data_IF_454258299456
#
_entry.id   IF_454258299456
#
_cell.length_a   1.000
_cell.length_b   1.000
_cell.length_c   1.000
_cell.angle_alpha   90.00
_cell.angle_beta   90.00
_cell.angle_gamma   90.00
#
_symmetry.space_group_name_H-M   'P 1'
#
loop_
_entity.id
_entity.type
_entity.pdbx_description
1 polymer ?
#
# COMPACT_ATOMS: atom_id res chain seq x y z
N UNK A 1 -0.23 -27.07 5.41
CA UNK A 1 0.17 -26.10 6.67
C UNK A 1 1.64 -26.55 7.66
N UNK A 2 2.14 -25.76 8.33
CA UNK A 2 3.40 -25.80 9.31
C UNK A 2 3.02 -26.23 10.19
N UNK A 3 3.89 -27.20 10.65
CA UNK A 3 4.01 -28.14 12.34
C UNK A 3 5.07 -28.04 12.58
N UNK A 4 5.22 -27.96 13.96
CA UNK A 4 6.33 -27.82 15.43
C UNK A 4 5.69 -29.18 16.27
N UNK A 5 6.73 -29.51 16.45
CA UNK A 5 6.57 -30.85 17.56
C UNK A 5 5.16 -31.81 16.76
N UNK A 6 4.47 -31.46 16.21
CA UNK A 6 3.71 -32.37 15.70
C UNK A 6 2.09 -31.62 15.32
N UNK A 7 1.91 -30.37 16.18
CA UNK A 7 0.87 -29.78 16.43
C UNK A 7 1.26 -28.88 14.93
N UNK A 8 -0.05 -28.19 14.33
CA UNK A 8 -0.37 -27.50 12.93
C UNK A 8 -0.62 -25.98 13.58
N UNK A 9 0.58 -25.60 13.34
CA UNK A 9 0.96 -24.07 13.48
C UNK A 9 0.28 -22.67 13.12
N UNK A 10 0.28 -23.03 11.54
CA UNK A 10 -0.21 -22.25 10.55
C UNK A 10 -0.68 -23.58 9.63
N UNK A 11 -2.07 -22.90 9.16
CA UNK A 11 -2.80 -23.68 7.84
C UNK A 11 -2.77 -22.68 6.98
N UNK A 12 -2.58 -22.98 5.60
CA UNK A 12 -3.13 -22.08 4.47
C UNK A 12 -3.77 -22.72 2.94
N UNK A 13 -4.24 -21.92 2.80
CA UNK A 13 -5.14 -22.24 1.69
C UNK A 13 -4.92 -21.20 0.20
N UNK A 14 -5.05 -22.43 -1.04
CA UNK A 14 -4.59 -20.91 -2.35
C UNK A 14 -5.95 -21.23 -3.28
N UNK A 15 -5.49 -20.02 -4.07
CA UNK A 15 -6.85 -20.01 -4.93
C UNK A 15 -6.00 -20.90 -6.47
N UNK A 16 -6.93 -21.07 -7.35
CA UNK A 16 -6.88 -21.95 -8.42
C UNK A 16 -4.90 -21.19 -9.28
N UNK A 17 -4.58 -20.14 -9.31
CA UNK A 17 -3.78 -19.31 -9.36
C UNK A 17 -2.44 -19.71 -8.71
N UNK A 18 -2.58 -20.44 -7.67
CA UNK A 18 -1.57 -20.57 -6.32
C UNK A 18 -1.42 -19.70 -5.21
N UNK A 19 -2.43 -18.48 -5.34
CA UNK A 19 -1.80 -17.78 -4.51
C UNK A 19 -2.31 -17.85 -3.59
N UNK A 20 -1.74 -17.30 -1.92
CA UNK A 20 -2.32 -17.37 -0.99
C UNK A 20 -3.61 -16.48 -0.26
N UNK A 21 -4.71 -17.74 -0.84
CA UNK A 21 -6.43 -17.30 -0.18
C UNK A 21 -6.13 -17.12 1.31
N UNK A 22 -6.15 -18.24 2.16
CA UNK A 22 -6.15 -17.90 4.18
C UNK A 22 -5.09 -17.89 4.52
N UNK A 23 -4.79 -17.80 5.38
CA UNK A 23 -3.58 -17.87 6.55
C UNK A 23 -4.62 -18.45 8.02
N UNK A 24 -4.45 -19.12 8.67
CA UNK A 24 -4.69 -18.94 10.07
C UNK A 24 -3.90 -20.06 10.66
N UNK A 25 -3.55 -19.07 11.94
CA UNK A 25 -2.86 -19.27 12.54
C UNK A 25 -3.15 -20.39 14.18
N UNK A 26 -2.64 -21.44 14.74
CA UNK A 26 -3.04 -21.76 16.09
C UNK A 26 -3.30 -21.22 16.59
N UNK A 27 -3.13 -19.83 17.38
CA UNK A 27 -3.53 -18.50 18.14
C UNK A 27 -5.09 -17.89 17.76
N UNK A 28 -5.60 -18.59 16.73
CA UNK A 28 -7.09 -18.40 16.08
C UNK A 28 -7.38 -16.81 15.48
N UNK A 29 -5.64 -16.71 15.38
CA UNK A 29 -5.86 -15.48 14.40
C UNK A 29 -5.74 -15.92 13.02
N UNK A 30 -6.15 -15.27 11.91
CA UNK A 30 -6.19 -15.52 10.64
C UNK A 30 -6.07 -14.60 9.87
N UNK A 31 -5.86 -14.43 8.37
CA UNK A 31 -5.65 -13.54 7.24
C UNK A 31 -6.63 -13.64 6.16
N UNK A 32 -7.66 -13.14 5.69
CA UNK A 32 -7.64 -13.52 3.71
C UNK A 32 -7.56 -12.35 3.04
N UNK A 33 -7.27 -13.14 1.77
CA UNK A 33 -6.69 -12.56 0.61
C UNK A 33 -6.92 -12.24 -0.74
N UNK A 34 -7.45 -11.57 -1.40
CA UNK A 34 -8.21 -11.80 -2.33
C UNK A 34 -7.20 -10.83 -3.07
N UNK A 35 -7.61 -10.89 -4.64
CA UNK A 35 -6.84 -10.95 -5.66
C UNK A 35 -7.27 -10.53 -6.77
N UNK A 36 -6.77 -9.49 -7.91
CA UNK A 36 -6.89 -9.23 -9.31
C UNK A 36 -6.65 -10.59 -10.54
N UNK A 37 -7.21 -10.39 -11.43
CA UNK A 37 -6.73 -11.38 -12.32
C UNK A 37 -5.22 -11.45 -12.99
N UNK A 38 -4.56 -10.06 -12.42
CA UNK A 38 -3.21 -10.23 -12.24
C UNK A 38 -2.47 -10.79 -11.17
N UNK A 39 -2.94 -11.46 -9.95
CA UNK A 39 -2.68 -11.78 -9.04
C UNK A 39 -2.09 -10.92 -8.16
N UNK A 40 -2.13 -9.45 -8.14
CA UNK A 40 -1.73 -8.25 -7.09
C UNK A 40 -3.08 -8.21 -5.84
N UNK A 41 -2.50 -8.44 -5.08
CA UNK A 41 -3.88 -8.35 -3.50
C UNK A 41 -4.62 -7.07 -3.75
N UNK A 42 -6.02 -7.15 -3.99
CA UNK A 42 -6.83 -6.16 -4.01
C UNK A 42 -7.08 -6.32 -2.46
N UNK A 43 -7.30 -6.69 -1.57
CA UNK A 43 -7.77 -7.09 0.00
C UNK A 43 -7.32 -7.57 0.54
N UNK A 44 -7.18 -7.61 1.92
CA UNK A 44 -6.50 -8.18 3.01
C UNK A 44 -7.20 -8.09 4.15
N UNK A 45 -7.47 -9.13 4.72
CA UNK A 45 -8.40 -8.68 5.98
C UNK A 45 -7.86 -9.87 7.45
N UNK A 46 -7.26 -9.37 8.32
CA UNK A 46 -7.02 -9.99 9.72
C UNK A 46 -7.78 -9.92 10.36
N UNK A 47 -8.30 -11.02 11.24
CA UNK A 47 -9.20 -11.02 11.78
C UNK A 47 -8.60 -12.59 13.34
N UNK A 48 -9.64 -12.50 13.74
CA UNK A 48 -9.62 -13.21 15.27
C UNK A 48 -10.85 -14.14 15.89
N UNK A 49 -11.47 -15.15 15.35
CA UNK A 49 -12.62 -15.69 15.39
C UNK A 49 -13.21 -14.62 14.28
N UNK A 50 -14.75 -14.19 14.59
CA UNK A 50 -15.38 -13.43 13.89
C UNK A 50 -14.89 -12.03 14.05
N UNK A 51 -13.85 -11.55 14.70
CA UNK A 51 -13.53 -9.94 15.11
C UNK A 51 -12.80 -9.68 14.17
N UNK A 52 -12.75 -8.40 13.10
CA UNK A 52 -12.18 -7.83 12.04
C UNK A 52 -11.03 -7.38 13.47
N UNK A 53 -9.65 -7.63 12.91
CA UNK A 53 -8.68 -6.59 13.58
C UNK A 53 -7.82 -5.08 13.22
N UNK A 54 -8.07 -5.61 11.73
CA UNK A 54 -7.76 -5.03 10.50
C UNK A 54 -8.26 -5.15 8.88
N UNK A 55 -8.74 -4.44 8.33
CA UNK A 55 -8.44 -4.95 6.56
C UNK A 55 -8.37 -3.60 6.14
N UNK A 56 -7.56 -3.74 4.70
CA UNK A 56 -7.42 -2.98 3.48
C UNK A 56 -7.75 -3.26 2.53
N UNK A 57 -7.72 -2.25 1.57
CA UNK A 57 -8.40 -2.72 0.42
C UNK A 57 -6.92 -1.85 -0.99
N UNK A 58 -6.91 -2.37 -1.86
CA UNK A 58 -5.82 -1.79 -2.50
C UNK A 58 -6.01 -1.70 -4.24
N UNK A 59 -5.78 -0.94 -5.08
CA UNK A 59 -6.08 -0.58 -6.02
C UNK A 59 -4.59 -0.41 -7.06
N UNK A 60 -4.34 -0.87 -8.17
CA UNK A 60 -2.92 -0.84 -8.96
C UNK A 60 -3.14 0.14 -10.21
N UNK A 61 -2.06 0.69 -10.80
CA UNK A 61 -1.81 1.58 -12.34
C UNK A 61 -2.17 -0.20 -13.28
N UNK A 62 -2.04 0.20 -14.61
CA UNK A 62 -1.72 -1.21 -15.44
C UNK A 62 -0.51 -1.44 -15.11
N UNK A 63 0.65 -0.71 -14.96
CA UNK A 63 1.84 -1.24 -15.02
C UNK A 63 1.99 -2.40 -13.45
N UNK A 64 0.97 -1.91 -12.87
CA UNK A 64 1.28 -3.20 -11.91
C UNK A 64 1.53 -2.20 -10.36
N UNK A 65 1.94 -1.06 -10.55
CA UNK A 65 1.98 -0.21 -9.35
C UNK A 65 0.87 0.18 -8.58
N UNK A 66 1.61 0.26 -7.14
CA UNK A 66 0.04 0.29 -6.47
C UNK A 66 -0.27 1.70 -6.32
N UNK A 67 -2.03 1.84 -6.70
CA UNK A 67 -2.56 3.25 -6.78
C UNK A 67 -2.95 3.81 -5.29
N UNK A 68 -3.67 2.92 -5.19
CA UNK A 68 -4.27 3.36 -3.76
C UNK A 68 -4.06 2.22 -2.58
N UNK A 69 -3.77 2.48 -1.43
CA UNK A 69 -4.28 1.62 -0.35
C UNK A 69 -5.35 2.23 0.87
N UNK A 70 -6.58 1.62 1.18
CA UNK A 70 -7.40 1.93 2.13
C UNK A 70 -7.05 1.22 3.32
N UNK A 71 -7.62 1.61 4.55
CA UNK A 71 -7.36 0.82 5.99
C UNK A 71 -9.01 0.80 6.12
N UNK A 72 -9.34 -0.21 6.81
CA UNK A 72 -10.36 -0.88 7.67
C UNK A 72 -11.54 1.06 8.30
N UNK A 73 -10.52 1.87 8.79
CA UNK A 73 -10.76 3.51 9.07
C UNK A 73 -11.85 3.96 8.33
N UNK A 74 -11.61 3.65 6.47
CA UNK A 74 -11.79 4.52 5.75
C UNK A 74 -10.17 5.09 4.80
N UNK A 75 -9.23 5.57 5.58
CA UNK A 75 -8.09 5.98 5.37
C UNK A 75 -7.71 5.50 4.18
N UNK A 76 -7.84 6.86 3.35
CA UNK A 76 -6.91 6.21 1.65
C UNK A 76 -5.52 6.94 1.63
N UNK A 77 -4.40 5.90 1.44
CA UNK A 77 -3.31 6.65 0.95
C UNK A 77 -3.41 6.46 -0.89
N UNK A 78 -2.59 7.81 -1.81
CA UNK A 78 -2.59 7.97 -3.00
C UNK A 78 -1.23 7.53 -3.07
N UNK A 79 -0.88 6.82 -3.94
CA UNK A 79 0.73 6.96 -4.77
C UNK A 79 1.00 7.01 -6.28
N UNK A 80 1.57 7.65 -6.01
CA UNK A 80 1.96 8.58 -7.90
C UNK A 80 3.72 7.91 -8.16
N UNK A 81 3.94 7.67 -9.23
CA UNK A 81 5.28 7.07 -10.01
C UNK A 81 5.90 7.67 -11.12
N UNK A 82 6.93 8.04 -11.23
CA UNK A 82 7.68 8.31 -12.26
C UNK A 82 7.44 7.19 -13.50
N UNK A 83 7.73 7.58 -14.73
CA UNK A 83 7.75 6.39 -15.78
C UNK A 83 9.01 5.20 -15.46
N UNK A 84 9.81 5.62 -14.83
CA UNK A 84 10.47 4.34 -14.06
C UNK A 84 10.15 3.38 -13.01
N UNK A 85 9.29 3.80 -12.83
CA UNK A 85 8.43 2.83 -11.76
C UNK A 85 8.98 3.77 -10.28
N UNK A 86 9.63 4.85 -9.97
CA UNK A 86 10.22 5.25 -8.30
C UNK A 86 8.82 6.56 -8.21
N UNK A 87 8.54 5.68 -7.07
CA UNK A 87 7.36 6.42 -6.21
C UNK A 87 8.18 8.28 -6.20
N UNK A 88 6.93 9.04 -6.80
CA UNK A 88 7.39 10.84 -6.61
C UNK A 88 6.60 11.10 -5.74
N UNK A 89 5.17 11.06 -5.00
CA UNK A 89 4.18 11.02 -4.32
C UNK A 89 3.43 10.07 -3.15
N UNK A 90 3.29 10.17 -2.34
CA UNK A 90 2.35 10.14 -1.15
C UNK A 90 1.40 10.95 -0.59
N UNK A 91 0.39 11.04 -0.71
CA UNK A 91 -1.24 11.51 -0.19
C UNK A 91 -1.95 11.01 0.33
N UNK A 92 -2.63 11.46 1.75
CA UNK A 92 -3.83 10.32 2.68
C UNK A 92 -4.43 11.88 2.83
N UNK A 93 -5.40 11.02 2.55
CA UNK A 93 -6.78 11.40 2.79
C UNK A 93 -7.43 11.62 4.42
N UNK A 94 -7.63 13.20 4.55
CA UNK A 94 -7.64 13.84 5.68
C UNK A 94 -6.71 14.18 6.59
N UNK A 95 -5.36 13.83 5.90
CA UNK A 95 -4.26 14.90 6.41
C UNK A 95 -3.72 15.44 5.40
N UNK A 96 -2.71 16.58 5.83
CA UNK A 96 -1.66 17.64 5.31
C UNK A 96 -0.16 16.95 4.86
N UNK A 97 -0.53 15.38 4.58
CA UNK A 97 0.39 14.81 4.73
C UNK A 97 0.97 14.00 3.27
N UNK A 98 1.63 15.39 2.05
CA UNK A 98 1.82 15.20 1.07
C UNK A 98 3.62 14.95 1.21
N UNK A 99 4.01 13.49 0.79
CA UNK A 99 5.60 13.41 0.72
C UNK A 99 5.66 13.34 -0.37
N UNK A 100 6.85 14.56 -0.96
CA UNK A 100 7.68 14.37 -2.09
C UNK A 100 8.74 13.43 -1.95
N UNK A 101 8.61 12.58 -3.16
CA UNK A 101 10.14 11.92 -3.27
C UNK A 101 11.04 13.03 -4.30
N UNK A 102 11.71 13.86 -3.66
CA UNK A 102 12.68 14.36 -4.03
C UNK A 102 13.99 14.29 -4.04
N UNK A 103 14.31 12.99 -4.38
CA UNK A 103 15.53 12.35 -4.18
C UNK A 103 16.26 13.10 -6.00
N UNK A 104 16.45 14.28 -6.09
CA UNK A 104 17.32 14.74 -6.81
C UNK A 104 18.34 15.20 -6.38
N UNK A 105 19.72 14.99 -6.13
CA UNK A 105 21.05 15.34 -5.66
C UNK A 105 21.14 16.32 -6.06
N UNK A 106 20.63 16.98 -7.51
CA UNK A 106 20.94 17.89 -8.37
C UNK A 106 20.04 18.95 -8.08
N UNK A 107 18.67 19.26 -7.82
CA UNK A 107 17.81 20.08 -7.03
C UNK A 107 17.96 20.46 -5.46
N UNK A 108 19.01 20.87 -5.61
CA UNK A 108 19.28 22.08 -4.59
C UNK A 108 19.81 23.81 -4.42
N UNK A 109 19.68 23.88 -6.23
CA UNK A 109 19.84 24.92 -6.52
C UNK A 109 18.97 25.14 -7.37
N UNK A 110 17.64 25.82 -7.47
CA UNK A 110 16.50 26.51 -8.44
C UNK A 110 15.38 26.72 -7.82
N UNK A 111 15.35 27.54 -6.07
CA UNK A 111 14.40 28.26 -6.28
C UNK A 111 14.61 29.59 -6.10
N UNK A 112 14.97 30.16 -6.89
CA UNK A 112 14.83 31.54 -7.27
C UNK A 112 14.37 31.83 -8.23
N UNK A 113 12.84 32.66 -8.39
CA UNK A 113 12.41 33.00 -9.58
C UNK A 113 11.93 34.79 -8.62
N UNK A 114 13.25 35.25 -9.76
CA UNK A 114 12.94 36.61 -9.12
C UNK A 114 11.80 37.31 -9.59
N UNK A 115 11.28 38.03 -8.69
CA UNK A 115 10.24 39.40 -9.40
C UNK A 115 10.77 40.67 -9.39
N UNK A 116 11.40 40.72 -10.42
CA UNK A 116 12.45 42.15 -10.80
C UNK A 116 11.16 43.11 -11.04
N UNK A 117 11.81 44.22 -10.13
CA UNK A 117 11.59 45.85 -10.18
C UNK A 117 10.96 46.16 -11.39
N UNK A 118 9.89 47.30 -11.40
CA UNK A 118 10.28 48.82 -11.85
C UNK A 118 9.60 49.84 -10.78
N UNK A 119 10.03 50.39 -10.35
CA UNK A 119 11.18 51.83 -10.02
C UNK A 119 10.44 52.79 -10.06
N UNK A 120 10.78 54.30 -8.99
CA UNK A 120 10.33 55.43 -8.83
C UNK A 120 9.07 56.32 -9.20
N UNK A 121 8.33 57.23 -8.62
CA UNK A 121 9.59 58.30 -7.34
C UNK A 121 8.71 58.55 -6.28
#
# INVERSE_FOLDING_TARGET
MVKENGAATASYTYDANGNRKTLTNANGTAADYTYNDANLVTGLTNKKGTAILSSYSYSYNLDGNQRTKTDHTGKTTTYTYDLAGRMTKEAESGGNTIRLGHFCFACQMTSSVLTSYLLAI
#
